data_IF_962079403904
#
_entry.id   IF_962079403904
#
_cell.length_a   1.000
_cell.length_b   1.000
_cell.length_c   1.000
_cell.angle_alpha   90.00
_cell.angle_beta   90.00
_cell.angle_gamma   90.00
#
_symmetry.space_group_name_H-M   'P 1'
#
loop_
_entity.id
_entity.type
_entity.pdbx_description
1 polymer ?
#
# COMPACT_ATOMS: atom_id res chain seq x y z
N UNK A 1 -90.14 14.76 47.43
CA UNK A 1 -88.93 15.20 48.78
C UNK A 1 -87.79 15.55 47.20
N UNK A 2 -87.92 16.81 46.84
CA UNK A 2 -86.64 17.71 46.55
C UNK A 2 -86.17 17.31 45.25
N UNK A 3 -85.60 17.22 44.08
CA UNK A 3 -85.33 18.81 43.31
C UNK A 3 -84.40 18.10 41.68
N UNK A 4 -84.75 19.15 40.92
CA UNK A 4 -83.71 19.68 40.01
C UNK A 4 -82.65 19.19 39.76
N UNK A 5 -81.65 19.10 38.42
CA UNK A 5 -81.76 20.01 37.48
C UNK A 5 -81.01 19.47 36.33
N UNK A 6 -81.12 19.90 35.07
CA UNK A 6 -80.37 19.77 33.44
C UNK A 6 -78.75 20.27 33.67
N UNK A 7 -78.27 19.43 32.95
CA UNK A 7 -76.69 19.67 32.83
C UNK A 7 -76.11 19.34 31.60
N UNK A 8 -76.29 19.48 30.15
CA UNK A 8 -75.96 20.00 29.10
C UNK A 8 -74.30 19.90 29.06
N UNK A 9 -73.71 19.42 28.58
CA UNK A 9 -72.39 19.90 27.77
C UNK A 9 -71.35 19.07 27.50
N UNK A 10 -70.96 19.21 25.65
CA UNK A 10 -70.03 18.83 25.31
C UNK A 10 -69.34 17.99 25.10
N UNK A 11 -69.20 16.94 23.78
CA UNK A 11 -68.23 16.64 23.11
C UNK A 11 -66.97 17.53 23.13
N UNK A 12 -65.85 16.85 23.60
CA UNK A 12 -64.61 17.65 23.32
C UNK A 12 -64.06 16.99 22.63
N UNK A 13 -63.96 17.57 21.46
CA UNK A 13 -62.95 17.23 20.17
C UNK A 13 -61.43 17.60 20.61
N UNK A 14 -60.89 16.47 21.00
CA UNK A 14 -59.76 16.23 20.97
C UNK A 14 -58.90 16.75 19.72
N UNK A 15 -58.35 17.86 19.61
CA UNK A 15 -57.26 18.41 18.72
C UNK A 15 -56.22 17.10 18.72
N UNK A 16 -55.19 17.19 17.26
CA UNK A 16 -54.57 15.97 17.51
C UNK A 16 -53.05 17.00 17.75
N UNK A 17 -52.62 16.95 18.50
CA UNK A 17 -51.18 17.29 18.92
C UNK A 17 -50.12 17.57 18.04
N UNK A 18 -49.93 18.85 17.24
CA UNK A 18 -48.87 19.21 16.23
C UNK A 18 -47.04 19.01 16.61
N UNK A 19 -46.90 18.02 17.83
CA UNK A 19 -45.78 17.73 17.92
C UNK A 19 -45.18 16.52 18.21
N UNK A 20 -45.76 15.67 17.93
CA UNK A 20 -45.46 13.89 17.42
C UNK A 20 -44.73 14.07 16.27
N UNK A 21 -43.55 14.24 16.57
CA UNK A 21 -42.33 13.76 15.82
C UNK A 21 -42.41 13.05 14.45
N UNK A 22 -41.73 14.14 13.48
CA UNK A 22 -41.65 13.60 12.20
C UNK A 22 -41.17 12.29 12.04
N UNK A 23 -42.00 11.54 11.20
CA UNK A 23 -41.71 9.97 11.06
C UNK A 23 -40.65 10.21 10.36
N UNK A 24 -39.43 9.71 11.00
CA UNK A 24 -37.87 9.50 10.59
C UNK A 24 -37.57 8.53 10.03
N UNK A 25 -38.13 8.59 8.04
CA UNK A 25 -37.54 7.51 7.48
C UNK A 25 -36.32 7.09 7.60
N UNK A 26 -36.38 5.47 7.75
CA UNK A 26 -35.01 4.75 8.32
C UNK A 26 -33.67 5.98 7.48
N UNK A 27 -33.14 6.59 8.38
CA UNK A 27 -31.79 7.10 7.59
C UNK A 27 -31.14 5.76 7.67
N UNK A 28 -30.62 5.46 6.82
CA UNK A 28 -29.88 4.53 6.39
C UNK A 28 -28.75 4.51 6.85
N UNK A 29 -28.11 3.28 7.76
CA UNK A 29 -27.22 3.22 8.62
C UNK A 29 -25.72 2.83 8.29
N UNK A 30 -25.84 2.98 7.11
CA UNK A 30 -24.51 2.65 6.35
C UNK A 30 -23.38 4.30 6.66
N UNK A 31 -24.22 5.06 6.75
CA UNK A 31 -24.13 6.68 7.10
C UNK A 31 -22.94 6.77 8.45
N UNK A 32 -22.59 5.72 9.51
CA UNK A 32 -22.09 6.18 10.59
C UNK A 32 -20.61 5.92 10.63
N UNK A 33 -20.13 5.06 9.44
CA UNK A 33 -18.85 4.89 9.15
C UNK A 33 -17.99 6.03 8.46
N UNK A 34 -16.90 6.38 8.75
CA UNK A 34 -16.02 7.41 8.53
C UNK A 34 -15.64 7.36 6.81
N UNK A 35 -15.70 6.70 6.07
CA UNK A 35 -15.29 5.96 4.58
C UNK A 35 -16.71 6.09 3.86
N UNK A 36 -17.83 5.40 4.31
CA UNK A 36 -19.19 6.22 3.95
C UNK A 36 -19.77 7.33 3.20
N UNK A 37 -19.08 8.37 4.04
CA UNK A 37 -19.38 9.63 4.36
C UNK A 37 -19.19 10.61 2.87
N UNK A 38 -20.75 10.60 2.02
CA UNK A 38 -20.69 11.27 0.64
C UNK A 38 -19.82 12.67 0.80
N UNK A 39 -19.28 13.12 -0.51
CA UNK A 39 -18.73 14.11 -1.04
C UNK A 39 -19.59 15.23 -1.80
N UNK A 40 -20.67 15.68 -1.42
CA UNK A 40 -21.89 16.08 -2.26
C UNK A 40 -21.37 17.26 -3.26
N UNK A 41 -20.05 17.83 -2.90
CA UNK A 41 -19.52 18.97 -3.37
C UNK A 41 -19.12 18.50 -4.75
N UNK A 42 -18.30 17.63 -4.53
CA UNK A 42 -17.20 16.61 -5.75
C UNK A 42 -18.41 16.00 -6.90
N UNK A 43 -17.78 16.56 -8.02
CA UNK A 43 -18.38 15.67 -9.48
C UNK A 43 -17.84 13.88 -9.62
N UNK A 44 -18.98 12.90 -9.52
CA UNK A 44 -18.13 11.81 -9.92
C UNK A 44 -17.09 11.84 -10.98
N UNK A 45 -17.50 12.32 -11.95
CA UNK A 45 -16.45 11.97 -13.12
C UNK A 45 -14.91 12.96 -12.86
N UNK A 46 -14.43 13.34 -11.67
CA UNK A 46 -13.31 14.32 -12.23
C UNK A 46 -12.38 13.58 -11.03
N UNK A 47 -12.51 13.23 -9.76
CA UNK A 47 -12.45 13.14 -8.65
C UNK A 47 -10.83 11.82 -8.39
N UNK A 48 -11.47 11.11 -9.48
CA UNK A 48 -10.78 10.04 -9.68
C UNK A 48 -9.37 9.74 -10.29
N UNK A 49 -7.78 9.22 -10.02
CA UNK A 49 -7.14 9.22 -10.99
C UNK A 49 -7.28 7.93 -12.18
N UNK A 50 -7.08 8.19 -13.56
CA UNK A 50 -7.97 7.48 -14.25
C UNK A 50 -6.79 5.92 -14.42
N UNK A 51 -5.54 6.29 -14.19
CA UNK A 51 -4.55 4.87 -14.08
C UNK A 51 -4.92 3.88 -12.92
N UNK A 52 -5.67 4.77 -11.81
CA UNK A 52 -5.65 4.02 -10.59
C UNK A 52 -6.69 2.99 -10.74
N UNK A 53 -8.28 3.64 -11.06
CA UNK A 53 -9.07 2.70 -11.94
C UNK A 53 -9.19 2.05 -12.87
N UNK A 54 -8.28 2.01 -14.13
CA UNK A 54 -8.20 0.77 -14.83
C UNK A 54 -7.36 0.19 -14.55
N UNK A 55 -5.93 0.41 -13.66
CA UNK A 55 -5.14 -0.91 -13.03
C UNK A 55 -5.93 -1.42 -12.07
N UNK A 56 -6.83 -0.80 -11.34
CA UNK A 56 -8.08 -1.76 -10.80
C UNK A 56 -8.80 -2.88 -11.30
N UNK A 57 -9.29 -2.42 -12.25
CA UNK A 57 -10.06 -3.22 -13.09
C UNK A 57 -9.48 -4.32 -14.05
N UNK A 58 -8.05 -3.98 -14.39
CA UNK A 58 -7.63 -4.93 -14.90
C UNK A 58 -7.07 -6.33 -14.06
N UNK A 59 -6.94 -6.30 -12.36
CA UNK A 59 -7.07 -7.23 -11.40
C UNK A 59 -8.35 -7.77 -11.47
N UNK A 60 -9.19 -6.88 -11.52
CA UNK A 60 -10.65 -7.09 -11.48
C UNK A 60 -11.49 -8.50 -12.51
N UNK A 61 -10.36 -9.59 -12.82
CA UNK A 61 -10.41 -10.62 -13.50
C UNK A 61 -11.30 -12.14 -13.32
N UNK A 62 -12.46 -12.06 -13.27
CA UNK A 62 -13.44 -13.55 -13.49
C UNK A 62 -13.81 -13.61 -12.30
N UNK A 63 -14.06 -13.47 -11.21
CA UNK A 63 -15.01 -14.45 -10.33
C UNK A 63 -16.43 -13.91 -9.97
N UNK A 64 -17.29 -14.06 -10.94
CA UNK A 64 -18.90 -14.02 -11.30
C UNK A 64 -19.20 -12.95 -12.32
N UNK A 65 -19.32 -13.13 -13.29
CA UNK A 65 -20.56 -11.79 -14.50
C UNK A 65 -19.09 -10.73 -14.99
N UNK A 66 -19.94 -10.91 -16.41
CA UNK A 66 -19.70 -10.07 -17.20
C UNK A 66 -20.20 -8.66 -16.90
N UNK A 67 -20.79 -8.74 -15.85
CA UNK A 67 -21.74 -7.28 -15.44
C UNK A 67 -20.62 -5.88 -15.56
N UNK A 68 -19.23 -5.93 -15.23
CA UNK A 68 -18.82 -4.60 -15.02
C UNK A 68 -17.53 -4.61 -16.04
N UNK A 69 -17.46 -4.95 -17.17
CA UNK A 69 -16.46 -5.21 -18.48
C UNK A 69 -16.67 -3.78 -19.13
N UNK A 70 -18.23 -3.94 -19.75
CA UNK A 70 -18.50 -2.86 -20.76
C UNK A 70 -18.77 -1.26 -20.13
N UNK A 71 -18.77 -1.46 -18.56
CA UNK A 71 -18.85 -0.08 -17.96
C UNK A 71 -18.12 0.44 -18.26
N UNK A 72 -18.39 2.31 -18.13
CA UNK A 72 -17.85 3.30 -17.80
C UNK A 72 -16.84 3.51 -16.43
N UNK A 73 -16.17 4.07 -16.26
CA UNK A 73 -15.49 4.47 -14.64
C UNK A 73 -16.30 4.57 -13.68
N UNK A 74 -16.98 5.97 -13.87
CA UNK A 74 -17.87 6.16 -13.19
C UNK A 74 -18.93 5.02 -12.41
N UNK A 75 -19.93 4.47 -14.08
CA UNK A 75 -20.97 3.45 -13.68
C UNK A 75 -20.10 2.21 -13.10
N UNK A 76 -19.15 2.17 -13.05
CA UNK A 76 -18.37 0.58 -12.59
C UNK A 76 -18.64 1.38 -10.94
N UNK A 77 -17.31 2.55 -10.17
CA UNK A 77 -17.11 2.63 -9.20
C UNK A 77 -18.33 2.79 -8.27
N UNK A 78 -20.01 3.42 -9.50
CA UNK A 78 -21.27 3.28 -8.99
C UNK A 78 -21.86 1.71 -8.40
N UNK A 79 -21.69 0.83 -9.43
CA UNK A 79 -22.15 -0.38 -8.83
C UNK A 79 -21.39 -1.21 -7.51
N UNK A 80 -20.06 -0.33 -7.39
CA UNK A 80 -19.39 -0.79 -5.99
C UNK A 80 -19.77 0.05 -5.06
N UNK A 81 -20.45 0.56 -4.94
CA UNK A 81 -20.75 1.32 -3.70
C UNK A 81 -19.83 2.76 -3.64
N UNK A 82 -19.34 2.65 -4.54
CA UNK A 82 -17.90 3.79 -4.02
C UNK A 82 -18.30 5.34 -4.76
N UNK A 83 -19.23 5.35 -5.84
CA UNK A 83 -20.05 6.77 -5.82
C UNK A 83 -21.68 6.01 -6.08
N UNK A 84 -22.65 7.43 -4.98
CA UNK A 84 -23.60 7.06 -4.76
C UNK A 84 -24.68 8.24 -5.65
N UNK A 85 -25.59 7.92 -5.77
CA UNK A 85 -26.68 9.50 -5.68
C UNK A 85 -27.17 10.07 -4.82
N UNK A 86 -26.86 10.84 -5.04
CA UNK A 86 -26.86 12.50 -4.45
C UNK A 86 -28.08 13.57 -4.78
N UNK A 87 -29.19 12.88 -4.65
CA UNK A 87 -30.24 14.26 -5.19
C UNK A 87 -29.73 13.73 -6.63
N UNK A 88 -30.18 15.29 -7.45
CA UNK A 88 -30.10 14.45 -9.00
C UNK A 88 -28.92 14.58 -9.72
N UNK A 89 -27.69 14.08 -9.09
CA UNK A 89 -26.08 13.86 -9.11
C UNK A 89 -25.75 12.82 -8.88
N UNK A 90 -24.84 12.73 -9.34
CA UNK A 90 -23.20 10.95 -8.32
C UNK A 90 -22.58 12.13 -7.80
N UNK A 91 -21.91 11.11 -6.37
CA UNK A 91 -20.97 12.00 -5.90
C UNK A 91 -20.19 10.81 -5.15
N UNK A 92 -18.67 10.81 -5.43
CA UNK A 92 -17.86 10.09 -4.52
C UNK A 92 -18.37 9.77 -2.80
N UNK A 93 -18.14 8.98 -2.21
CA UNK A 93 -17.94 8.34 -1.07
C UNK A 93 -16.27 9.09 -0.60
N UNK A 94 -16.16 8.96 0.90
CA UNK A 94 -14.58 9.34 1.25
C UNK A 94 -14.03 8.02 1.17
N UNK A 95 -14.52 6.59 0.71
CA UNK A 95 -13.73 5.82 0.35
C UNK A 95 -13.22 5.64 -0.90
N UNK A 96 -14.01 6.31 -1.73
CA UNK A 96 -13.78 6.38 -3.34
C UNK A 96 -12.46 7.22 -3.44
N UNK A 97 -12.42 8.36 -2.88
CA UNK A 97 -11.34 9.95 -3.11
C UNK A 97 -10.10 8.78 -2.31
N UNK A 98 -10.54 8.02 -0.97
CA UNK A 98 -9.19 7.88 -0.61
C UNK A 98 -8.45 6.89 -1.43
N UNK A 99 -9.42 5.56 -1.75
CA UNK A 99 -9.03 4.50 -2.99
C UNK A 99 -8.87 4.84 -4.46
N UNK A 100 -9.05 6.14 -4.75
CA UNK A 100 -8.85 5.95 -6.63
C UNK A 100 -8.59 7.51 -6.79
N UNK A 101 -9.06 8.42 -5.80
CA UNK A 101 -8.72 9.78 -5.88
C UNK A 101 -7.32 10.25 -6.44
N UNK A 102 -7.71 11.61 -7.11
CA UNK A 102 -6.28 12.47 -7.76
C UNK A 102 -5.72 13.06 -5.76
N UNK A 103 -4.43 13.12 -5.94
CA UNK A 103 -4.00 13.67 -5.07
C UNK A 103 -4.67 14.69 -4.38
N UNK A 104 -4.68 15.99 -4.89
CA UNK A 104 -5.31 17.28 -4.78
C UNK A 104 -7.21 17.03 -4.21
N UNK A 105 -7.71 16.08 -4.45
CA UNK A 105 -8.89 15.63 -3.60
C UNK A 105 -8.34 14.82 -2.56
N UNK A 106 -7.34 13.74 -2.43
CA UNK A 106 -6.98 13.10 -0.99
C UNK A 106 -6.41 13.78 -0.27
N UNK A 107 -5.15 15.08 -0.70
CA UNK A 107 -5.51 16.15 0.69
C UNK A 107 -6.68 17.30 0.43
N UNK A 108 -8.11 17.00 0.53
CA UNK A 108 -8.80 17.49 0.98
C UNK A 108 -9.90 16.31 1.89
N UNK A 109 -9.60 15.54 1.69
CA UNK A 109 -10.35 14.24 2.75
C UNK A 109 -9.43 14.21 3.58
N UNK A 110 -7.93 13.97 3.84
CA UNK A 110 -6.89 13.81 4.90
C UNK A 110 -6.13 14.36 4.25
N UNK A 111 -5.85 15.19 5.45
CA UNK A 111 -5.29 16.31 5.67
C UNK A 111 -3.40 16.07 6.32
N UNK A 112 -3.39 14.98 6.51
CA UNK A 112 -1.89 14.29 6.62
C UNK A 112 -1.56 13.52 5.35
N UNK A 113 -0.11 13.19 4.97
CA UNK A 113 -0.04 11.83 4.60
C UNK A 113 -1.00 10.48 5.07
N UNK A 114 -0.64 9.88 3.81
CA UNK A 114 -1.44 8.24 4.34
C UNK A 114 -0.47 7.41 5.28
N UNK A 115 0.43 7.39 4.63
CA UNK A 115 1.74 6.43 5.46
C UNK A 115 3.00 7.07 5.55
N UNK A 116 4.23 7.13 6.59
CA UNK A 116 5.29 7.81 6.55
C UNK A 116 6.03 6.09 6.40
N UNK A 117 6.83 5.93 5.49
CA UNK A 117 7.71 4.82 5.49
C UNK A 117 9.22 4.29 5.51
N UNK A 118 9.90 4.32 6.93
CA UNK A 118 11.09 4.55 6.33
C UNK A 118 12.29 3.52 6.94
N UNK A 119 12.89 3.10 6.45
CA UNK A 119 13.97 1.99 6.41
C UNK A 119 15.31 2.55 7.17
N UNK A 120 15.49 1.53 8.40
CA UNK A 120 16.04 1.99 9.35
C UNK A 120 17.72 1.00 9.09
N UNK A 121 18.42 1.20 8.69
CA UNK A 121 19.58 0.41 8.94
C UNK A 121 20.47 -0.07 10.31
N UNK A 122 19.38 0.27 11.41
CA UNK A 122 19.90 0.03 12.72
C UNK A 122 18.73 -1.09 13.53
N UNK A 123 19.08 -1.52 14.55
CA UNK A 123 18.35 -2.43 15.17
C UNK A 123 17.32 -1.60 16.43
N UNK A 124 15.71 -2.02 16.64
CA UNK A 124 15.24 -1.10 16.74
C UNK A 124 15.35 -0.71 18.47
N UNK A 125 16.69 -1.73 19.23
CA UNK A 125 16.50 -0.91 20.47
C UNK A 125 17.91 -0.15 20.48
N UNK A 126 18.67 0.02 19.25
CA UNK A 126 19.64 1.18 18.90
C UNK A 126 18.89 2.78 19.42
N UNK A 127 17.98 2.87 19.92
CA UNK A 127 17.87 4.38 19.89
C UNK A 127 16.52 5.19 19.06
N UNK A 128 16.72 6.37 19.18
CA UNK A 128 15.77 7.09 18.34
C UNK A 128 16.10 7.30 16.91
N UNK A 129 15.84 7.03 15.41
CA UNK A 129 16.71 6.95 14.10
C UNK A 129 16.75 8.27 14.02
N UNK A 130 16.96 9.28 14.07
CA UNK A 130 16.51 10.77 13.88
C UNK A 130 17.45 10.73 12.45
N UNK A 131 18.61 10.62 12.31
CA UNK A 131 19.60 10.37 10.98
C UNK A 131 20.04 9.07 10.40
N UNK A 132 18.96 7.97 10.69
CA UNK A 132 19.83 6.72 10.29
C UNK A 132 19.24 5.93 9.44
N UNK A 133 18.02 6.68 8.63
CA UNK A 133 17.36 5.95 7.51
C UNK A 133 18.29 5.97 6.38
N UNK A 134 18.10 4.53 5.66
CA UNK A 134 19.04 4.31 4.36
C UNK A 134 17.72 4.46 3.01
N UNK A 135 16.26 4.85 3.62
CA UNK A 135 15.68 5.42 2.48
C UNK A 135 14.27 5.39 3.48
N UNK A 136 13.43 6.71 2.63
CA UNK A 136 12.39 6.94 2.97
C UNK A 136 11.29 7.39 2.14
N UNK A 137 10.16 7.08 2.61
CA UNK A 137 9.12 7.72 1.40
C UNK A 137 7.44 8.01 2.07
N UNK A 138 7.22 9.11 1.99
CA UNK A 138 6.31 9.94 2.82
C UNK A 138 4.92 9.84 1.33
N UNK A 139 3.79 8.89 2.18
CA UNK A 139 2.59 8.93 0.38
C UNK A 139 1.80 9.50 0.94
N UNK A 140 1.46 10.46 0.20
CA UNK A 140 0.38 11.36 0.21
C UNK A 140 -0.72 11.46 -0.71
N UNK A 141 -0.68 10.03 -1.96
CA UNK A 141 -1.92 9.90 -3.05
C UNK A 141 -2.70 8.67 -2.82
N UNK A 142 -3.40 8.65 -3.12
CA UNK A 142 -4.39 7.07 -2.88
C UNK A 142 -3.82 6.03 -2.47
N UNK A 143 -4.86 5.10 -1.57
CA UNK A 143 -4.86 4.00 -1.06
C UNK A 143 -3.90 3.11 -1.93
N UNK A 144 -4.20 2.76 -3.12
CA UNK A 144 -3.90 2.30 -4.30
C UNK A 144 -2.30 2.03 -4.94
N UNK A 145 -2.24 3.66 -4.74
CA UNK A 145 -0.98 3.85 -5.24
C UNK A 145 0.23 3.96 -3.88
N UNK A 146 -0.94 4.21 -2.62
CA UNK A 146 0.29 3.59 -1.60
C UNK A 146 0.48 2.33 -1.22
N UNK A 147 -0.29 1.42 -1.79
CA UNK A 147 0.08 -0.17 -1.57
C UNK A 147 1.50 -0.68 -2.35
N UNK A 148 1.07 0.02 -3.77
CA UNK A 148 1.63 -0.02 -5.01
C UNK A 148 3.62 0.47 -4.28
N UNK A 149 3.03 1.55 -4.17
CA UNK A 149 4.46 2.38 -3.76
C UNK A 149 5.41 1.16 -2.66
N UNK A 150 4.63 1.24 -1.51
CA UNK A 150 5.42 0.68 -0.54
C UNK A 150 5.83 -0.82 -0.48
N UNK A 151 4.81 -1.90 -1.50
CA UNK A 151 5.56 -2.89 -2.07
C UNK A 151 6.76 -3.11 -2.84
N UNK A 152 6.55 -1.96 -3.86
CA UNK A 152 7.65 -1.89 -4.28
C UNK A 152 9.08 -1.66 -3.78
N UNK A 153 8.53 -0.67 -3.07
CA UNK A 153 10.00 -0.57 -1.60
C UNK A 153 10.30 -1.42 -1.07
N UNK A 154 9.32 -2.46 -0.37
CA UNK A 154 9.57 -3.64 -0.09
C UNK A 154 10.29 -4.69 -0.57
N UNK A 155 9.96 -4.52 -2.08
CA UNK A 155 10.91 -6.02 -2.82
C UNK A 155 11.78 -5.33 -3.47
N UNK A 156 12.54 -4.00 -3.57
CA UNK A 156 14.15 -3.66 -3.77
C UNK A 156 14.70 -3.77 -1.87
N UNK A 157 14.22 -3.70 -1.27
CA UNK A 157 14.80 -3.67 -0.20
C UNK A 157 14.95 -5.39 0.59
N UNK A 158 14.16 -5.75 0.34
CA UNK A 158 13.92 -7.22 0.92
C UNK A 158 15.11 -8.69 0.16
N UNK A 159 15.64 -9.16 0.96
CA UNK A 159 16.98 -9.81 1.07
C UNK A 159 16.28 -10.95 0.07
N UNK A 160 16.69 -11.67 -0.99
CA UNK A 160 15.91 -12.58 -1.52
C UNK A 160 16.49 -14.06 -1.95
N UNK A 161 16.26 -14.62 -1.07
CA UNK A 161 16.90 -16.35 -0.86
C UNK A 161 16.47 -17.06 -2.14
N UNK A 162 17.05 -17.32 -3.43
CA UNK A 162 16.77 -18.76 -3.74
C UNK A 162 15.71 -19.67 -3.24
N UNK A 163 14.42 -19.73 -4.17
CA UNK A 163 13.59 -20.80 -3.57
C UNK A 163 12.95 -21.17 -4.97
N UNK A 164 13.51 -22.40 -5.39
CA UNK A 164 12.90 -23.05 -6.61
C UNK A 164 11.41 -23.52 -6.19
N UNK A 165 10.22 -23.61 -6.42
CA UNK A 165 8.97 -24.17 -6.33
C UNK A 165 8.91 -25.54 -7.20
N UNK A 166 8.88 -26.43 -6.66
CA UNK A 166 9.57 -28.17 -6.99
C UNK A 166 8.48 -28.55 -7.70
N UNK A 167 7.12 -28.37 -7.48
CA UNK A 167 6.09 -28.66 -8.13
C UNK A 167 5.94 -27.90 -9.53
N UNK A 168 6.02 -26.39 -9.88
CA UNK A 168 6.22 -25.77 -10.95
C UNK A 168 7.71 -26.03 -11.50
N UNK A 169 8.66 -26.24 -11.03
CA UNK A 169 9.93 -26.21 -11.45
C UNK A 169 10.47 -24.08 -11.57
N UNK A 170 9.39 -23.59 -11.24
CA UNK A 170 9.24 -21.62 -11.07
C UNK A 170 10.02 -21.42 -10.03
N UNK A 171 10.63 -20.35 -10.13
CA UNK A 171 11.28 -19.85 -8.90
C UNK A 171 10.07 -19.08 -8.23
N UNK A 172 9.90 -19.39 -7.09
CA UNK A 172 9.12 -18.15 -6.18
C UNK A 172 10.26 -16.68 -5.89
N UNK A 173 9.75 -15.94 -6.79
CA UNK A 173 10.83 -14.90 -6.96
C UNK A 173 10.40 -14.12 -5.71
N UNK A 174 9.18 -13.90 -4.82
CA UNK A 174 8.74 -13.34 -4.01
C UNK A 174 9.27 -13.40 -2.69
N UNK A 175 10.47 -12.47 -2.07
CA UNK A 175 10.92 -12.30 -0.52
C UNK A 175 9.89 -13.55 0.16
N UNK A 176 10.88 -14.23 1.00
CA UNK A 176 9.87 -15.39 2.07
C UNK A 176 9.01 -14.52 2.51
N UNK A 177 9.36 -13.49 3.11
CA UNK A 177 8.44 -12.36 4.28
C UNK A 177 6.82 -11.87 3.48
N UNK A 178 7.20 -11.55 2.11
CA UNK A 178 6.27 -10.87 1.30
C UNK A 178 4.86 -10.96 1.66
N UNK A 179 4.33 -12.32 1.80
CA UNK A 179 3.04 -12.48 1.92
C UNK A 179 2.67 -11.89 3.27
N UNK A 180 3.11 -12.39 4.42
CA UNK A 180 3.18 -11.53 5.75
C UNK A 180 2.98 -10.15 5.78
N UNK A 181 4.08 -9.50 5.14
CA UNK A 181 4.08 -7.92 4.99
C UNK A 181 3.15 -7.22 4.04
N UNK A 182 2.38 -7.95 2.85
CA UNK A 182 1.32 -8.00 2.25
C UNK A 182 -0.05 -7.95 2.96
N UNK A 183 -0.10 -8.36 3.77
CA UNK A 183 -1.11 -8.33 4.37
C UNK A 183 -1.10 -7.79 5.13
N UNK A 184 0.11 -7.71 6.02
CA UNK A 184 0.27 -6.52 7.46
C UNK A 184 -0.13 -5.31 7.30
N UNK A 185 0.46 -4.45 5.55
CA UNK A 185 -0.12 -3.69 4.82
C UNK A 185 -0.90 -3.40 4.17
N UNK A 186 -2.12 -4.21 4.02
CA UNK A 186 -3.24 -4.23 3.64
C UNK A 186 -4.26 -3.97 4.44
N UNK A 187 -3.91 -4.41 6.03
CA UNK A 187 -4.66 -4.51 7.06
C UNK A 187 -4.18 -2.98 7.49
N UNK A 188 -3.45 -2.34 7.97
CA UNK A 188 -2.97 -1.27 7.64
C UNK A 188 -3.58 0.20 7.39
N UNK A 189 -3.93 -0.11 6.03
CA UNK A 189 -4.49 0.40 5.24
C UNK A 189 -6.38 0.49 5.22
N UNK A 190 -6.94 -0.86 5.79
CA UNK A 190 -7.97 -0.92 5.56
C UNK A 190 -7.93 -0.72 7.26
N UNK A 191 -7.79 -0.89 8.08
CA UNK A 191 -8.16 -0.58 9.12
C UNK A 191 -7.59 0.94 9.96
N UNK A 192 -6.98 1.87 8.77
CA UNK A 192 -6.21 3.15 9.53
C UNK A 192 -7.32 3.54 9.88
N UNK A 193 -7.53 4.86 10.85
CA UNK A 193 -8.34 5.92 11.18
C UNK A 193 -8.29 7.01 10.82
N UNK A 194 -8.87 6.99 9.41
CA UNK A 194 -8.84 8.45 8.35
C UNK A 194 -9.31 9.70 8.79
N UNK A 195 -10.69 9.50 10.16
CA UNK A 195 -10.76 10.46 10.76
C UNK A 195 -9.68 11.47 11.26
N UNK A 196 -8.99 11.00 11.67
CA UNK A 196 -7.69 11.32 12.63
C UNK A 196 -6.72 12.87 11.68
N UNK A 197 -6.67 13.72 11.99
CA UNK A 197 -6.13 14.88 11.36
C UNK A 197 -4.85 15.50 10.92
N UNK A 198 -3.94 14.57 12.61
CA UNK A 198 -2.68 15.00 13.08
C UNK A 198 -1.46 13.84 13.04
N UNK A 199 -1.88 12.25 12.95
CA UNK A 199 -1.14 11.20 13.38
C UNK A 199 -1.09 10.93 12.22
N UNK A 200 0.10 10.65 11.39
CA UNK A 200 0.58 9.86 10.05
C UNK A 200 0.52 8.25 10.40
N UNK A 201 0.23 7.62 10.40
CA UNK A 201 0.56 6.14 10.45
C UNK A 201 1.66 6.10 9.46
N UNK A 202 2.68 5.27 9.98
CA UNK A 202 4.55 4.90 9.83
C UNK A 202 4.45 3.17 9.56
N UNK A 203 5.50 3.00 8.67
CA UNK A 203 6.12 1.84 8.79
C UNK A 203 7.34 2.34 8.59
N UNK A 204 8.41 1.67 9.75
CA UNK A 204 9.71 1.16 10.11
C UNK A 204 9.77 -0.04 9.97
N UNK A 205 11.16 -0.28 9.15
CA UNK A 205 11.66 -1.38 8.68
C UNK A 205 13.37 -1.24 9.17
N UNK A 206 13.15 -1.95 10.40
CA UNK A 206 14.28 -1.87 10.86
C UNK A 206 15.05 -3.35 11.15
N UNK A 207 16.34 -3.28 11.12
CA UNK A 207 17.21 -4.56 10.68
C UNK A 207 16.73 -6.07 11.62
N UNK A 208 16.30 -5.94 12.57
CA UNK A 208 15.99 -6.70 13.67
C UNK A 208 14.00 -7.01 13.32
N UNK A 209 13.29 -6.11 12.76
CA UNK A 209 11.77 -6.24 13.06
C UNK A 209 11.26 -4.68 11.92
N UNK A 210 10.56 -5.66 11.78
CA UNK A 210 9.56 -3.81 10.73
C UNK A 210 8.09 -3.89 12.05
N UNK A 211 7.83 -2.57 12.09
CA UNK A 211 6.96 -2.18 12.95
C UNK A 211 5.67 -1.42 11.88
N UNK A 212 4.50 -1.83 12.08
CA UNK A 212 3.39 -0.91 11.38
C UNK A 212 2.82 -0.46 12.66
N UNK A 213 2.71 1.26 12.42
CA UNK A 213 1.54 1.95 13.20
C UNK A 213 0.72 2.56 12.81
N UNK A 214 -0.49 2.19 13.17
CA UNK A 214 -1.51 3.27 12.88
C UNK A 214 -1.94 4.21 13.81
N UNK A 215 -2.88 5.38 13.68
CA UNK A 215 -3.63 5.98 14.26
C UNK A 215 -4.97 5.27 14.35
N UNK A 216 -5.80 5.15 16.11
CA UNK A 216 -6.91 4.06 15.73
C UNK A 216 -6.41 3.11 16.49
N UNK A 217 -7.00 2.52 17.71
CA UNK A 217 -7.43 1.35 18.31
C UNK A 217 -7.90 0.13 17.67
N UNK A 218 -7.64 -1.36 18.09
CA UNK A 218 -8.21 -2.10 18.06
C UNK A 218 -9.75 -2.24 17.82
N UNK A 219 -10.54 -3.09 17.10
CA UNK A 219 -12.09 -3.67 17.48
C UNK A 219 -12.39 -4.07 18.28
N UNK A 220 -10.65 -4.84 18.64
CA UNK A 220 -11.16 -5.66 19.43
C UNK A 220 -9.46 -6.16 20.62
N UNK A 221 -10.01 -6.63 21.93
CA UNK A 221 -8.74 -7.07 22.71
C UNK A 221 -7.85 -7.82 21.95
N UNK A 222 -6.41 -7.43 21.64
CA UNK A 222 -5.13 -8.28 21.05
C UNK A 222 -5.35 -9.75 21.17
N UNK A 223 -6.02 -10.38 22.68
CA UNK A 223 -5.86 -11.42 22.24
C UNK A 223 -7.74 -12.21 21.43
N UNK A 224 -8.38 -11.56 21.55
CA UNK A 224 -9.53 -11.73 20.48
C UNK A 224 -9.03 -11.41 18.89
N UNK A 225 -8.54 -10.82 18.46
CA UNK A 225 -8.12 -10.12 16.85
C UNK A 225 -7.39 -11.56 16.51
N UNK A 226 -6.77 -12.60 17.34
CA UNK A 226 -6.35 -13.93 16.69
C UNK A 226 -7.80 -14.90 16.77
N UNK A 227 -8.85 -14.73 16.54
CA UNK A 227 -9.67 -15.64 17.39
C UNK A 227 -10.76 -15.26 15.15
N UNK A 228 -11.16 -16.98 15.45
CA UNK A 228 -11.96 -17.09 14.06
C UNK A 228 -13.27 -16.14 13.95
N UNK A 229 -13.19 -15.36 14.91
CA UNK A 229 -14.61 -14.78 14.58
C UNK A 229 -14.25 -13.81 13.78
N UNK A 230 -15.60 -13.28 12.94
CA UNK A 230 -15.35 -11.87 12.07
C UNK A 230 -15.33 -10.76 12.61
N UNK A 231 -14.60 -9.84 13.04
CA UNK A 231 -14.69 -8.51 13.50
C UNK A 231 -14.96 -7.09 12.81
N UNK A 232 -14.91 -6.56 13.37
CA UNK A 232 -15.64 -5.22 13.14
C UNK A 232 -14.46 -4.65 12.13
N UNK A 233 -15.21 -3.86 10.79
CA UNK A 233 -14.23 -3.27 9.42
C UNK A 233 -14.55 -1.69 10.12
N UNK A 234 -13.10 -1.53 10.18
CA UNK A 234 -13.52 0.58 10.50
C UNK A 234 -13.77 1.18 9.25
N UNK A 235 -13.06 0.66 8.09
CA UNK A 235 -13.64 1.02 6.83
C UNK A 235 -13.56 0.17 5.80
N UNK A 236 -15.25 -0.79 5.81
CA UNK A 236 -15.84 -1.23 4.93
C UNK A 236 -15.91 -1.26 3.64
N UNK A 237 -16.22 0.07 3.54
CA UNK A 237 -15.95 0.50 1.50
C UNK A 237 -14.67 0.13 1.23
N UNK A 238 -13.56 0.86 1.54
CA UNK A 238 -12.30 0.28 1.30
C UNK A 238 -12.01 -1.07 1.70
N UNK A 239 -12.19 -1.75 2.40
CA UNK A 239 -12.02 -3.20 2.88
C UNK A 239 -12.48 -4.07 1.67
N UNK A 240 -13.78 -3.80 1.15
CA UNK A 240 -14.30 -4.16 -0.04
C UNK A 240 -13.84 -3.55 -1.31
N UNK A 241 -13.28 -2.58 -1.83
CA UNK A 241 -12.15 -2.50 -2.57
C UNK A 241 -11.39 -3.70 -2.82
N UNK A 242 -10.17 -3.46 -1.68
CA UNK A 242 -9.32 -4.35 -1.80
C UNK A 242 -9.65 -5.95 -1.73
N UNK A 243 -10.56 -6.44 -1.28
CA UNK A 243 -11.27 -7.61 -1.14
C UNK A 243 -11.81 -8.25 -2.68
N UNK A 244 -11.94 -6.91 -3.28
CA UNK A 244 -12.70 -6.73 -4.93
C UNK A 244 -11.79 -7.08 -6.27
N UNK A 245 -10.34 -7.21 -5.59
CA UNK A 245 -9.14 -7.46 -6.73
C UNK A 245 -8.08 -8.01 -5.98
N UNK A 246 -8.88 -9.33 -4.76
CA UNK A 246 -7.94 -10.38 -4.12
C UNK A 246 -6.63 -9.91 -3.38
N UNK A 247 -6.39 -8.81 -3.08
CA UNK A 247 -5.31 -8.07 -2.10
C UNK A 247 -5.69 -7.93 -0.64
N UNK A 248 -6.88 -7.90 -0.36
CA UNK A 248 -7.15 -8.29 1.39
C UNK A 248 -8.06 -9.93 1.50
N UNK A 249 -7.70 -10.46 2.41
CA UNK A 249 -8.52 -11.94 2.89
C UNK A 249 -9.98 -11.57 3.20
N UNK A 250 -10.93 -12.00 3.66
CA UNK A 250 -12.03 -12.04 4.87
C UNK A 250 -11.79 -12.05 6.05
N UNK A 251 -12.66 -11.90 6.58
CA UNK A 251 -12.54 -10.73 8.03
C UNK A 251 -12.15 -12.07 9.04
N UNK A 252 -10.80 -12.04 10.05
CA UNK A 252 -10.95 -12.33 10.88
C UNK A 252 -9.58 -13.61 10.21
N UNK A 253 -9.45 -13.76 9.12
CA UNK A 253 -8.26 -14.69 8.73
C UNK A 253 -6.97 -14.27 8.38
N UNK A 254 -6.84 -13.08 8.06
CA UNK A 254 -5.75 -11.67 7.99
C UNK A 254 -4.41 -12.34 9.19
N UNK A 255 -5.18 -11.41 9.91
CA UNK A 255 -4.09 -11.52 10.98
C UNK A 255 -3.25 -13.08 11.47
N UNK A 256 -4.09 -14.21 11.90
CA UNK A 256 -3.75 -15.37 11.66
C UNK A 256 -2.94 -16.08 10.60
N UNK A 257 -3.18 -15.32 9.44
CA UNK A 257 -2.15 -15.97 8.43
C UNK A 257 -0.80 -15.72 8.80
N UNK A 258 -0.68 -14.20 9.20
CA UNK A 258 0.84 -13.38 9.23
C UNK A 258 1.30 -13.73 10.88
N UNK A 259 0.86 -14.22 11.51
CA UNK A 259 1.36 -15.32 12.65
C UNK A 259 2.08 -16.60 12.22
N UNK A 260 1.37 -17.21 11.43
CA UNK A 260 1.50 -18.31 11.01
C UNK A 260 2.51 -18.34 10.05
N UNK A 261 2.47 -17.81 8.92
CA UNK A 261 3.85 -17.32 7.55
C UNK A 261 4.47 -17.05 8.38
N UNK A 262 4.54 -15.83 9.08
CA UNK A 262 5.87 -15.61 9.51
C UNK A 262 7.10 -16.32 10.89
N UNK A 263 6.53 -16.69 11.27
CA UNK A 263 7.09 -17.86 12.16
C UNK A 263 7.63 -19.36 11.72
N UNK A 264 6.79 -19.54 10.31
CA UNK A 264 7.01 -20.25 9.42
C UNK A 264 8.04 -20.38 8.97
N UNK A 265 8.90 -19.23 8.65
CA UNK A 265 9.94 -18.59 8.15
C UNK A 265 11.37 -18.65 8.95
N UNK A 266 10.98 -19.22 10.31
CA UNK A 266 12.00 -19.11 11.62
C UNK A 266 12.30 -17.82 12.62
N UNK A 267 11.06 -17.03 12.06
CA UNK A 267 10.97 -15.24 13.00
C UNK A 267 10.64 -15.81 14.17
N UNK A 268 10.94 -14.50 14.92
CA UNK A 268 9.63 -14.48 16.37
C UNK A 268 8.54 -14.11 16.26
N UNK A 269 8.04 -14.36 16.99
CA UNK A 269 6.17 -14.46 17.14
C UNK A 269 6.17 -12.97 16.94
N UNK A 270 5.25 -12.10 15.59
CA UNK A 270 4.72 -10.96 15.67
C UNK A 270 3.85 -10.77 17.12
N UNK A 271 4.25 -8.90 17.33
CA UNK A 271 3.65 -8.21 18.44
C UNK A 271 2.87 -7.79 18.21
N UNK A 272 1.36 -7.21 18.85
CA UNK A 272 0.41 -6.24 18.71
C UNK A 272 0.77 -5.37 19.94
N UNK A 273 0.20 -4.62 19.87
CA UNK A 273 -0.14 -3.24 20.73
C UNK A 273 -1.41 -2.63 20.42
N UNK A 274 -2.24 -2.34 21.21
CA UNK A 274 -3.23 -1.20 21.45
C UNK A 274 -3.66 -0.32 22.28
N UNK A 275 -3.76 0.34 22.54
CA UNK A 275 -3.82 1.49 23.44
C UNK A 275 -5.02 1.91 22.95
N UNK A 276 -6.13 2.12 23.72
CA UNK A 276 -7.39 2.71 23.43
C UNK A 276 -7.15 3.86 24.34
N UNK A 277 -7.03 4.54 25.17
CA UNK A 277 -6.53 5.30 25.99
C UNK A 277 -5.82 6.55 24.75
N UNK A 278 -5.50 6.20 23.87
CA UNK A 278 -4.81 6.93 23.27
C UNK A 278 -5.10 6.49 21.72
N UNK A 279 -5.61 5.78 21.08
CA UNK A 279 -6.28 5.50 19.81
C UNK A 279 -5.50 5.30 19.45
N UNK A 280 -4.19 4.07 19.81
CA UNK A 280 -3.35 3.39 18.73
C UNK A 280 -3.01 1.84 18.88
N UNK A 281 -2.96 1.59 17.57
CA UNK A 281 -2.40 0.10 17.36
C UNK A 281 -1.14 0.05 16.38
N UNK A 282 -0.29 -1.28 17.30
CA UNK A 282 1.13 -1.43 16.53
C UNK A 282 0.85 -3.39 16.21
N UNK A 283 1.59 -3.21 15.02
CA UNK A 283 1.80 -4.27 14.73
C UNK A 283 3.95 -4.22 14.39
N UNK A 284 4.19 -5.25 15.03
CA UNK A 284 5.73 -5.94 15.35
C UNK A 284 6.06 -7.24 14.43
N UNK A 285 6.41 -7.35 13.18
CA UNK A 285 7.17 -8.57 12.85
C UNK A 285 8.24 -8.77 13.19
N UNK A 286 8.84 -9.49 14.11
CA UNK A 286 10.07 -9.46 14.78
C UNK A 286 11.09 -10.49 13.75
N UNK A 287 12.42 -10.44 13.53
CA UNK A 287 13.25 -10.62 12.83
C UNK A 287 13.76 -12.38 13.37
N UNK A 288 14.56 -13.08 12.68
CA UNK A 288 15.17 -14.50 13.23
C UNK A 288 15.87 -14.00 14.90
N UNK A 289 16.05 -15.06 15.59
CA UNK A 289 16.57 -14.89 16.91
C UNK A 289 16.16 -13.75 17.59
N UNK A 290 14.93 -12.89 17.26
CA UNK A 290 14.57 -11.82 18.63
C UNK A 290 13.19 -12.39 19.34
N UNK A 291 13.57 -12.42 20.38
CA UNK A 291 12.41 -12.99 21.55
C UNK A 291 11.13 -11.58 21.50
N UNK A 292 10.36 -12.54 21.97
CA UNK A 292 9.29 -11.22 22.56
C UNK A 292 9.74 -10.50 24.30
N UNK A 293 11.35 -10.45 24.08
CA UNK A 293 11.85 -9.52 25.47
C UNK A 293 11.40 -8.17 25.20
N UNK A 294 10.86 -7.47 26.50
CA UNK A 294 11.30 -6.26 26.98
C UNK A 294 9.49 -5.48 26.71
N UNK A 295 8.74 -5.70 25.50
CA UNK A 295 7.56 -5.07 25.44
C UNK A 295 6.69 -5.93 26.39
N UNK A 296 5.93 -5.54 27.90
CA UNK A 296 4.57 -6.05 28.05
C UNK A 296 3.79 -6.49 27.02
N UNK A 297 4.53 -7.32 26.53
CA UNK A 297 3.82 -8.41 25.86
C UNK A 297 2.60 -9.12 26.63
N UNK A 298 0.87 -8.44 26.41
CA UNK A 298 0.45 -9.74 26.53
C UNK A 298 0.64 -10.57 25.65
N UNK A 299 0.97 -12.07 26.58
CA UNK A 299 1.37 -12.98 25.97
C UNK A 299 1.01 -13.92 25.41
N UNK A 300 0.41 -13.35 23.86
CA UNK A 300 -0.47 -14.15 22.65
C UNK A 300 0.08 -15.05 22.17
N UNK A 301 0.40 -15.76 22.60
CA UNK A 301 0.38 -17.82 22.34
C UNK A 301 -0.99 -17.93 21.67
N UNK A 302 -0.76 -18.49 20.61
CA UNK A 302 -2.54 -18.61 20.01
C UNK A 302 -2.32 -20.40 20.64
N UNK A 303 -3.23 -20.68 21.66
CA UNK A 303 -3.20 -22.05 22.64
C UNK A 303 -3.68 -22.89 21.05
N UNK A 304 -2.80 -23.88 20.62
CA UNK A 304 -2.63 -24.68 19.79
C UNK A 304 -3.00 -25.55 20.57
N UNK A 305 -4.33 -26.50 20.97
CA UNK A 305 -4.08 -27.83 21.62
C UNK A 305 -3.71 -28.53 20.46
N UNK A 306 -2.86 -29.85 21.24
CA UNK A 306 -2.76 -30.75 20.40
C UNK A 306 -3.92 -31.34 20.62
N UNK A 307 -4.38 -31.74 18.76
CA UNK A 307 -5.82 -32.73 18.99
C UNK A 307 -5.32 -33.88 19.28
N UNK A 308 -5.98 -34.97 19.65
CA UNK A 308 -5.77 -36.26 19.97
C UNK A 308 -4.90 -36.79 18.51
N UNK A 309 -4.14 -37.44 19.18
CA UNK A 309 -3.06 -38.52 18.18
C UNK A 309 -4.47 -39.33 17.43
N UNK A 310 -5.10 -39.01 16.27
CA UNK A 310 -6.05 -40.13 15.32
C UNK A 310 -4.67 -40.98 14.96
N UNK A 311 -5.15 -42.79 15.10
CA UNK A 311 -4.69 -43.57 14.79
C UNK A 311 -5.35 -43.73 13.19
N UNK A 312 -3.84 -44.11 12.67
CA UNK A 312 -4.33 -45.03 10.91
C UNK A 312 -5.85 -45.88 10.53
N UNK A 313 -7.01 -45.25 10.14
CA UNK A 313 -8.02 -46.61 9.86
C UNK A 313 -8.63 -45.73 8.41
N UNK A 314 -8.56 -45.92 7.66
CA UNK A 314 -8.93 -45.75 6.10
C UNK A 314 -10.42 -45.34 6.15
N UNK A 315 -10.60 -44.13 5.55
CA UNK A 315 -12.19 -44.01 5.01
C UNK A 315 -12.57 -42.65 4.19
N UNK A 316 -12.75 -42.52 3.33
CA UNK A 316 -13.12 -41.30 2.54
C UNK A 316 -14.40 -40.78 3.32
N UNK A 317 -13.66 -39.43 3.19
CA UNK A 317 -15.04 -38.30 3.01
C UNK A 317 -14.32 -36.72 2.52
N UNK A 318 -15.45 -36.69 1.55
CA UNK A 318 -15.17 -35.21 0.53
C UNK A 318 -15.02 -34.39 1.98
N UNK A 319 -14.25 -33.28 1.59
CA UNK A 319 -14.16 -31.79 2.34
C UNK A 319 -13.75 -31.09 1.50
N UNK A 320 -14.46 -30.40 0.86
CA UNK A 320 -14.17 -29.21 -0.20
C UNK A 320 -14.41 -28.33 1.19
N UNK A 321 -12.95 -27.26 1.04
CA UNK A 321 -12.64 -25.99 2.04
C UNK A 321 -11.49 -26.18 1.95
N UNK A 322 -11.27 -25.45 0.68
CA UNK A 322 -10.19 -24.95 0.11
C UNK A 322 -9.87 -23.72 0.04
N UNK A 323 -8.99 -22.73 1.49
CA UNK A 323 -8.42 -21.97 1.44
C UNK A 323 -7.96 -20.88 -0.04
N UNK A 324 -8.31 -20.47 -0.59
CA UNK A 324 -7.94 -20.27 -2.15
C UNK A 324 -7.07 -19.14 -1.38
N UNK A 325 -5.95 -19.62 -1.87
CA UNK A 325 -4.74 -18.21 -2.09
C UNK A 325 -5.12 -17.67 -3.10
N UNK A 326 -5.62 -16.04 -2.67
CA UNK A 326 -5.23 -15.32 -3.82
C UNK A 326 -4.10 -15.00 -4.53
N UNK A 327 -4.51 -15.28 -6.33
CA UNK A 327 -3.06 -15.38 -7.30
C UNK A 327 -2.68 -14.10 -7.00
N UNK A 328 -0.90 -14.15 -7.25
CA UNK A 328 -0.47 -12.91 -7.19
C UNK A 328 -0.66 -12.04 -8.23
N UNK A 329 -0.88 -10.57 -8.12
CA UNK A 329 -1.09 -9.38 -9.20
C UNK A 329 0.29 -10.13 -9.62
N UNK A 330 -0.19 -10.28 -11.67
CA UNK A 330 0.76 -9.96 -12.73
C UNK A 330 1.51 -8.97 -12.31
N UNK A 331 3.37 -9.10 -12.40
CA UNK A 331 4.44 -7.88 -12.41
C UNK A 331 4.22 -7.34 -13.53
N UNK A 332 3.56 -7.32 -14.71
CA UNK A 332 3.53 -6.67 -15.88
C UNK A 332 3.17 -5.01 -15.98
N UNK A 333 2.37 -4.68 -14.58
CA UNK A 333 1.98 -3.26 -15.22
C UNK A 333 2.32 -2.50 -13.70
N UNK A 334 3.29 -2.74 -13.10
CA UNK A 334 3.46 -1.81 -11.82
C UNK A 334 4.59 -0.75 -12.19
N UNK A 335 5.11 -0.74 -13.14
CA UNK A 335 6.29 0.31 -13.57
C UNK A 335 5.52 1.75 -14.53
N UNK A 336 4.66 1.30 -14.80
CA UNK A 336 3.67 2.35 -15.66
C UNK A 336 2.93 3.09 -14.30
N UNK A 337 2.38 3.05 -13.13
CA UNK A 337 2.21 3.82 -12.18
C UNK A 337 3.27 4.55 -11.67
N UNK A 338 4.19 4.07 -11.15
CA UNK A 338 5.40 4.46 -10.18
C UNK A 338 6.23 5.82 -11.09
N UNK A 339 5.84 5.69 -12.25
CA UNK A 339 6.30 6.79 -13.40
C UNK A 339 5.53 8.86 -13.38
N UNK A 340 5.23 8.44 -12.52
CA UNK A 340 4.08 10.04 -12.46
C UNK A 340 4.00 10.59 -11.26
N UNK A 341 5.23 10.10 -10.19
CA UNK A 341 5.33 11.51 -8.53
C UNK A 341 5.76 12.55 -9.19
N UNK A 342 4.75 13.41 -9.63
CA UNK A 342 5.42 14.76 -9.37
C UNK A 342 6.14 15.39 -8.11
N UNK A 343 7.47 15.82 -8.47
CA UNK A 343 8.77 16.47 -7.97
C UNK A 343 8.04 17.05 -7.14
N UNK A 344 7.92 17.21 -5.66
CA UNK A 344 7.85 18.52 -4.88
C UNK A 344 9.00 18.06 -3.51
N UNK A 345 10.27 19.22 -3.95
CA UNK A 345 11.16 19.65 -3.58
C UNK A 345 10.92 20.25 -2.12
N UNK A 346 11.82 20.38 -1.29
CA UNK A 346 12.51 21.20 -0.03
C UNK A 346 14.13 21.22 -0.19
N UNK A 347 14.62 22.33 0.40
CA UNK A 347 15.71 22.57 -0.84
C UNK A 347 17.53 22.76 -0.05
N UNK A 348 17.93 23.58 -1.25
CA UNK A 348 19.42 22.98 -0.75
C UNK A 348 20.62 22.60 -1.12
N UNK A 349 20.85 21.80 -2.30
CA UNK A 349 22.68 21.52 -1.83
C UNK A 349 22.55 22.37 -4.01
N UNK A 350 23.15 23.25 -3.92
CA UNK A 350 23.80 23.63 -5.11
C UNK A 350 24.13 23.06 -6.08
N UNK A 351 23.65 22.87 -7.35
CA UNK A 351 24.01 21.98 -8.11
C UNK A 351 23.42 22.44 -9.74
N UNK A 352 22.79 23.71 -10.03
CA UNK A 352 21.97 24.02 -11.46
C UNK A 352 23.62 24.70 -11.93
N UNK A 353 23.70 24.39 -13.22
CA UNK A 353 23.96 24.84 -14.08
C UNK A 353 24.98 23.79 -14.87
N UNK A 354 24.96 22.20 -14.61
CA UNK A 354 25.61 21.42 -15.78
C UNK A 354 24.59 20.49 -16.73
N UNK A 355 23.58 20.72 -16.94
CA UNK A 355 22.85 19.94 -18.02
C UNK A 355 22.47 20.44 -19.31
N UNK A 356 23.91 21.07 -19.71
CA UNK A 356 23.79 21.84 -21.20
C UNK A 356 24.91 20.90 -21.80
N UNK A 357 24.78 19.82 -22.93
CA UNK A 357 25.40 19.20 -23.67
C UNK A 357 26.15 18.25 -23.49
N UNK A 358 25.70 17.07 -23.29
CA UNK A 358 26.90 15.77 -23.30
C UNK A 358 27.41 15.80 -24.58
N UNK A 359 28.39 15.18 -24.64
CA UNK A 359 29.13 14.78 -26.37
C UNK A 359 28.75 13.62 -26.38
N UNK A 360 29.00 13.53 -28.11
CA UNK A 360 28.42 12.43 -28.13
C UNK A 360 28.94 11.01 -27.58
N UNK A 361 30.45 11.07 -27.25
CA UNK A 361 30.68 9.95 -26.89
C UNK A 361 29.93 9.61 -24.94
N UNK A 362 30.02 10.67 -24.63
CA UNK A 362 29.01 10.67 -23.21
C UNK A 362 27.82 10.30 -23.21
N UNK A 363 26.68 10.45 -24.69
CA UNK A 363 25.87 9.75 -24.74
C UNK A 363 25.73 8.43 -24.99
N UNK A 364 26.80 7.82 -25.77
CA UNK A 364 27.25 6.40 -26.27
C UNK A 364 27.39 5.77 -24.13
N UNK A 365 28.26 6.18 -23.93
CA UNK A 365 28.66 5.25 -22.25
C UNK A 365 27.62 5.37 -21.99
N UNK A 366 26.49 6.40 -21.73
CA UNK A 366 25.36 6.60 -20.71
C UNK A 366 24.35 5.43 -21.18
N UNK A 367 24.31 5.53 -23.21
CA UNK A 367 23.31 4.27 -23.46
C UNK A 367 23.44 2.97 -23.21
N UNK A 368 24.99 3.00 -23.16
CA UNK A 368 25.62 1.59 -22.99
C UNK A 368 25.45 1.01 -21.62
N UNK A 369 24.99 2.31 -20.06
CA UNK A 369 24.65 1.78 -18.54
C UNK A 369 22.91 0.87 -18.74
N UNK A 370 22.77 0.70 -19.81
CA UNK A 370 21.09 0.49 -20.10
C UNK A 370 21.21 -1.03 -19.08
N UNK A 371 21.95 -1.67 -19.15
CA UNK A 371 22.83 -2.77 -18.25
C UNK A 371 23.61 -2.66 -17.64
N UNK A 372 23.75 -3.21 -16.22
CA UNK A 372 25.26 -2.96 -15.43
C UNK A 372 26.12 -3.41 -16.26
N UNK A 373 27.35 -2.48 -16.42
CA UNK A 373 28.65 -2.43 -17.20
C UNK A 373 29.54 -2.00 -15.87
N UNK A 374 30.77 -3.21 -16.55
CA UNK A 374 32.20 -2.75 -15.94
C UNK A 374 32.82 -1.80 -16.75
N UNK A 375 33.85 -1.28 -15.90
CA UNK A 375 34.38 0.23 -16.50
C UNK A 375 35.33 -0.32 -17.57
N UNK A 376 35.67 -1.57 -17.91
CA UNK A 376 36.47 -2.08 -19.28
C UNK A 376 35.32 -1.66 -20.73
N UNK A 377 34.17 -2.78 -20.16
CA UNK A 377 33.04 -2.81 -21.08
C UNK A 377 32.94 -1.18 -21.78
N UNK A 378 33.06 -0.68 -20.81
CA UNK A 378 32.28 1.24 -21.18
C UNK A 378 33.63 1.64 -21.89
N UNK A 379 34.78 1.52 -21.59
CA UNK A 379 35.89 1.77 -22.18
C UNK A 379 36.04 1.40 -23.83
N UNK A 380 36.06 0.12 -24.02
CA UNK A 380 35.97 -0.90 -25.57
C UNK A 380 34.78 0.31 -25.78
N UNK A 381 33.46 0.11 -25.22
CA UNK A 381 32.63 1.07 -25.99
C UNK A 381 32.59 2.23 -26.76
N UNK A 382 33.28 3.07 -25.71
CA UNK A 382 33.84 4.22 -26.21
C UNK A 382 34.75 4.37 -26.97
N UNK A 383 35.90 3.31 -26.82
CA UNK A 383 36.83 3.58 -28.03
C UNK A 383 38.30 4.02 -27.64
N UNK A 384 38.22 4.00 -25.82
CA UNK A 384 38.98 4.73 -24.96
C UNK A 384 39.88 4.02 -24.35
N UNK A 385 41.67 3.62 -24.36
CA UNK A 385 42.30 2.88 -23.99
C UNK A 385 42.67 3.82 -23.07
N UNK A 386 42.85 4.81 -22.43
CA UNK A 386 43.54 5.44 -21.21
C UNK A 386 42.41 5.56 -20.39
N UNK A 387 42.53 4.71 -19.19
CA UNK A 387 41.37 4.40 -17.82
C UNK A 387 41.20 6.11 -17.41
N UNK A 388 42.60 6.86 -16.89
CA UNK A 388 42.45 7.77 -15.73
C UNK A 388 41.78 8.57 -16.78
N UNK A 389 41.93 9.22 -17.93
CA UNK A 389 41.52 10.20 -18.99
C UNK A 389 39.96 9.93 -19.16
N UNK A 390 39.36 8.30 -19.44
CA UNK A 390 38.28 7.81 -19.77
C UNK A 390 37.40 8.39 -18.33
N UNK A 391 37.77 8.08 -16.99
CA UNK A 391 36.70 8.42 -15.61
C UNK A 391 36.47 10.20 -15.88
N UNK A 392 38.03 10.90 -15.63
CA UNK A 392 37.85 12.46 -15.40
C UNK A 392 36.99 12.99 -16.53
N UNK A 393 36.95 12.34 -17.80
CA UNK A 393 36.34 13.09 -19.15
C UNK A 393 35.14 12.74 -19.30
N UNK A 394 34.91 11.35 -18.98
CA UNK A 394 33.69 11.14 -19.41
C UNK A 394 32.71 10.33 -18.83
N UNK A 395 33.61 9.25 -17.48
CA UNK A 395 32.08 9.12 -16.36
C UNK A 395 32.20 9.69 -15.59
N UNK A 396 32.83 10.24 -14.74
CA UNK A 396 32.63 11.16 -13.77
C UNK A 396 31.31 12.62 -13.92
N UNK A 397 31.65 13.49 -15.33
CA UNK A 397 30.48 14.07 -15.55
C UNK A 397 29.35 13.40 -15.52
N UNK A 398 28.93 11.59 -16.11
CA UNK A 398 27.91 11.70 -16.15
C UNK A 398 27.32 11.05 -14.97
N UNK A 399 28.23 10.85 -13.68
CA UNK A 399 28.01 10.66 -12.49
C UNK A 399 27.38 11.71 -11.76
N UNK A 400 28.05 12.94 -11.93
CA UNK A 400 27.83 14.12 -11.35
C UNK A 400 26.72 14.96 -11.72
N UNK A 401 26.31 14.35 -13.24
CA UNK A 401 25.10 15.12 -13.62
C UNK A 401 23.94 13.65 -13.03
N UNK A 402 24.57 13.22 -12.54
CA UNK A 402 22.83 11.98 -12.13
C UNK A 402 23.05 11.26 -13.01
N UNK A 403 23.35 11.33 -13.72
CA UNK A 403 22.92 10.19 -15.71
C UNK A 403 23.38 8.99 -15.26
N UNK A 404 24.30 8.65 -14.89
CA UNK A 404 24.78 7.09 -14.27
C UNK A 404 24.81 6.61 -13.04
N UNK A 405 24.88 5.96 -12.92
CA UNK A 405 25.54 5.89 -11.18
C UNK A 405 26.42 4.12 -10.74
N UNK A 406 26.75 4.34 -9.86
CA UNK A 406 27.76 2.82 -9.62
C UNK A 406 26.64 2.08 -8.77
N UNK A 407 26.84 0.92 -8.79
CA UNK A 407 26.24 -0.52 -8.09
C UNK A 407 26.55 -0.30 -6.67
N UNK A 408 27.97 -0.31 -6.76
CA UNK A 408 28.62 -0.41 -5.21
C UNK A 408 29.50 1.52 -5.37
N UNK A 409 28.44 2.44 -4.44
CA UNK A 409 28.89 3.87 -4.34
C UNK A 409 29.83 3.39 -2.93
N UNK A 410 28.98 3.19 -1.84
CA UNK A 410 29.87 2.76 -0.72
C UNK A 410 31.66 2.82 -0.73
N UNK A 411 31.78 1.63 -1.88
CA UNK A 411 33.00 1.34 -2.24
C UNK A 411 33.37 1.59 -3.87
N UNK A 412 33.83 2.88 -4.68
CA UNK A 412 34.23 2.94 -6.00
C UNK A 412 35.09 2.15 -6.18
N UNK A 413 36.20 1.55 -5.39
CA UNK A 413 36.84 0.66 -6.06
C UNK A 413 36.78 -1.09 -6.15
N UNK A 414 35.62 -1.19 -5.58
CA UNK A 414 35.58 -2.55 -5.79
C UNK A 414 35.88 -3.06 -6.61
N UNK A 415 36.20 -4.68 -7.05
CA UNK A 415 37.18 -5.19 -7.85
C UNK A 415 35.33 -5.90 -8.84
N UNK A 416 34.48 -5.64 -8.32
CA UNK A 416 33.08 -5.74 -9.06
C UNK A 416 32.00 -4.52 -9.28
N UNK A 417 32.97 -3.75 -9.49
CA UNK A 417 32.00 -2.21 -9.20
C UNK A 417 31.67 -1.95 -10.94
N UNK A 418 30.37 -1.48 -11.13
CA UNK A 418 29.19 -1.69 -12.56
C UNK A 418 29.00 -0.24 -12.58
N UNK A 419 28.78 0.12 -13.19
CA UNK A 419 27.83 1.63 -13.70
C UNK A 419 26.43 1.19 -14.54
N UNK A 420 25.46 1.59 -14.25
CA UNK A 420 23.84 1.62 -14.63
C UNK A 420 23.49 3.07 -14.94
N UNK A 421 22.90 3.02 -15.54
CA UNK A 421 21.58 4.61 -16.15
C UNK A 421 20.89 4.69 -14.94
N UNK A 422 20.24 6.15 -14.93
CA UNK A 422 19.53 6.64 -14.00
C UNK A 422 18.32 6.71 -14.42
N UNK A 423 17.31 7.23 -14.17
CA UNK A 423 16.19 7.41 -14.21
C UNK A 423 16.36 8.68 -15.43
N UNK A 424 16.94 9.79 -14.69
CA UNK A 424 17.50 10.76 -15.42
C UNK A 424 18.15 10.49 -16.33
N UNK A 425 19.36 9.50 -16.58
CA UNK A 425 19.91 9.38 -18.02
C UNK A 425 19.17 8.20 -19.07
N UNK A 426 18.13 7.88 -18.71
CA UNK A 426 17.03 7.09 -19.18
C UNK A 426 16.11 8.56 -19.93
N UNK A 427 15.59 9.65 -19.47
CA UNK A 427 14.62 10.35 -19.73
C UNK A 427 15.50 11.14 -21.30
N UNK A 428 16.68 11.54 -20.95
CA UNK A 428 17.91 12.11 -21.96
C UNK A 428 17.58 11.22 -22.83
N UNK A 429 17.14 10.00 -23.40
CA UNK A 429 16.50 9.02 -24.48
C UNK A 429 15.56 8.94 -25.06
N UNK A 430 14.55 9.72 -24.58
CA UNK A 430 13.19 9.99 -24.44
C UNK A 430 12.98 10.97 -25.62
N UNK A 431 13.41 12.27 -24.89
CA UNK A 431 13.45 13.43 -25.37
C UNK A 431 14.18 14.23 -26.64
N UNK A 432 14.84 13.00 -27.33
CA UNK A 432 15.92 13.42 -28.83
C UNK A 432 15.40 12.90 -30.01
N UNK A 433 14.60 12.71 -30.78
CA UNK A 433 14.24 12.31 -32.05
C UNK A 433 15.51 11.84 -32.85
N UNK A 434 16.07 10.62 -32.92
CA UNK A 434 17.14 10.48 -33.87
C UNK A 434 16.99 11.48 -34.66
N UNK A 435 18.39 12.65 -35.01
CA UNK A 435 18.24 13.16 -36.10
C UNK A 435 18.30 11.90 -37.28
N UNK A 436 18.16 12.52 -38.63
CA UNK A 436 17.83 11.40 -39.67
C UNK A 436 19.18 11.42 -40.31
N UNK A 437 20.54 11.74 -39.89
CA UNK A 437 21.66 11.20 -40.48
C UNK A 437 22.44 9.81 -39.74
N UNK A 438 21.71 9.27 -38.87
CA UNK A 438 22.37 7.55 -38.09
C UNK A 438 21.09 6.67 -39.00
N UNK A 439 20.87 6.43 -39.73
CA UNK A 439 20.18 5.44 -40.32
C UNK A 439 20.53 4.88 -41.87
N UNK A 440 21.71 5.73 -42.13
CA UNK A 440 22.70 5.40 -43.06
C UNK A 440 24.58 5.44 -42.67
N UNK A 441 24.63 4.23 -42.51
CA UNK A 441 26.33 4.39 -41.85
C UNK A 441 26.35 3.17 -42.00
#
# INVERSE_FOLDING_TARGET
MKRDEAGDRTEQHERPDPERGEERLPQDDSADQYDGGVLEELEAHEFFHPRSVRWYRSLFSDHDSDEGRDLGDVEFLHHRGLVVECGDRLAPTRAAVLVFGRPRYVRQVLLRPVIDCQFIGAAYDDGPPERHWTDRIVVEENLLQAWLTIAERYMRHAERPFSIDTRTLRGDDDPPGYTSFREALINQLIHQDYGDRGRTAFIRFYRDRTVFWNPGDASAPARELLDRTAKEVRNPLIAAAFRGIGLARQAGTGMRAIFRDWQSLGHGPPVIRSDEGRSEFELSLLGEGVGAGGAQAEDLRPTVEPGPAVGTGGGRAADRGGDERPAAPPRADLADMVSDHGDQVWPDVEGDQAAGRLTARQRAIAAACDVPRSLAELMERAGVSHRSHFRRKHLKPLLEAGLVRMTNPANPRAPNQKYVLTDAGAALRVDQPLSSREREG
#
